data_IF_064796408827
#
_entry.id   IF_064796408827
#
_cell.length_a   1.000
_cell.length_b   1.000
_cell.length_c   1.000
_cell.angle_alpha   90.00
_cell.angle_beta   90.00
_cell.angle_gamma   90.00
#
_symmetry.space_group_name_H-M   'P 1'
#
loop_
_entity.id
_entity.type
_entity.pdbx_description
1 polymer ?
#
# COMPACT_ATOMS: atom_id res chain seq x y z
N UNK A 1 18.18 1.41 -8.81
CA UNK A 1 17.11 1.53 -8.63
C UNK A 1 16.64 2.66 -7.70
N UNK A 2 15.81 3.73 -7.38
CA UNK A 2 15.27 4.66 -6.45
C UNK A 2 14.18 3.67 -5.78
N UNK A 3 13.76 3.34 -4.79
CA UNK A 3 13.02 2.45 -4.04
C UNK A 3 12.16 3.99 -3.90
N UNK A 4 11.70 4.77 -4.23
CA UNK A 4 11.12 5.94 -3.59
C UNK A 4 10.09 5.25 -2.37
N UNK A 5 9.68 5.43 -1.49
CA UNK A 5 9.45 4.95 -0.28
C UNK A 5 8.21 5.09 -0.30
N UNK A 6 7.20 3.94 0.16
CA UNK A 6 6.17 4.05 -0.23
C UNK A 6 5.36 4.85 0.73
N UNK A 7 4.24 6.00 0.21
CA UNK A 7 3.55 6.95 1.03
C UNK A 7 2.71 6.23 2.00
N UNK A 8 3.25 6.91 4.00
CA UNK A 8 2.34 6.46 4.75
C UNK A 8 0.91 5.97 4.24
N UNK A 9 0.18 5.39 5.28
CA UNK A 9 -1.24 4.88 6.16
C UNK A 9 -1.63 6.29 5.96
N UNK A 10 -2.40 6.41 5.65
CA UNK A 10 -3.55 7.38 5.28
C UNK A 10 -4.97 7.71 6.20
N UNK A 11 -5.18 6.42 7.11
CA UNK A 11 -6.24 6.06 7.17
C UNK A 11 -7.45 5.51 6.56
N UNK A 12 -8.40 5.52 7.04
CA UNK A 12 -9.56 5.24 6.91
C UNK A 12 -10.29 5.80 5.99
N UNK A 13 -10.32 7.18 6.12
CA UNK A 13 -11.05 8.80 5.68
C UNK A 13 -10.32 9.19 4.57
N UNK A 14 -9.22 8.10 3.71
CA UNK A 14 -8.58 8.99 2.96
C UNK A 14 -9.20 8.63 1.57
N UNK A 15 -8.82 9.97 0.66
CA UNK A 15 -9.84 10.13 -0.51
C UNK A 15 -8.95 9.31 -1.65
N UNK A 16 -9.87 9.13 -2.58
CA UNK A 16 -9.14 8.70 -3.70
C UNK A 16 -8.90 9.09 -5.04
N UNK A 17 -7.65 9.38 -5.30
CA UNK A 17 -7.00 10.34 -6.30
C UNK A 17 -7.63 10.30 -7.62
N UNK A 18 -8.30 9.18 -7.87
CA UNK A 18 -8.85 8.90 -9.62
C UNK A 18 -10.13 9.51 -9.22
N UNK A 19 -10.89 9.56 -8.17
CA UNK A 19 -12.51 9.67 -8.23
C UNK A 19 -13.08 10.97 -6.92
N UNK A 20 -12.42 10.92 -5.98
CA UNK A 20 -12.80 11.66 -4.68
C UNK A 20 -13.34 11.29 -3.93
N UNK A 21 -13.72 9.85 -4.16
CA UNK A 21 -14.43 9.10 -2.86
C UNK A 21 -13.58 9.01 -1.56
N UNK A 22 -14.31 9.58 -0.53
CA UNK A 22 -13.59 9.14 0.92
C UNK A 22 -13.90 7.37 1.28
N UNK A 23 -13.40 6.77 1.35
CA UNK A 23 -12.55 5.60 1.98
C UNK A 23 -12.31 4.55 0.53
N UNK A 24 -11.52 3.60 1.36
CA UNK A 24 -10.43 2.38 0.85
C UNK A 24 -10.91 1.40 1.85
N UNK A 25 -10.69 0.23 0.88
CA UNK A 25 -10.66 -1.46 1.70
C UNK A 25 -8.83 -1.08 1.70
N UNK A 26 -8.43 -1.84 2.65
CA UNK A 26 -6.88 -2.09 2.67
C UNK A 26 -7.07 -3.61 2.64
N UNK A 27 -5.87 -4.14 2.49
CA UNK A 27 -5.73 -5.59 2.45
C UNK A 27 -3.96 -5.38 2.26
N UNK A 28 -3.56 -6.60 3.05
CA UNK A 28 -2.10 -6.61 4.13
C UNK A 28 -1.83 -7.59 2.49
N UNK A 29 -0.18 -6.53 2.25
CA UNK A 29 0.57 -7.76 1.78
C UNK A 29 1.71 -7.68 2.11
N UNK A 30 2.71 -9.06 2.58
CA UNK A 30 3.77 -9.28 3.15
C UNK A 30 4.83 -9.38 2.02
N UNK A 31 6.03 -9.27 2.20
CA UNK A 31 7.41 -8.93 1.08
C UNK A 31 7.13 -10.16 0.04
N UNK A 32 7.47 -9.64 -1.02
CA UNK A 32 7.14 -10.25 -2.14
C UNK A 32 6.31 -11.01 -2.56
N UNK A 33 5.12 -10.70 -2.28
CA UNK A 33 4.12 -10.94 -2.88
C UNK A 33 3.58 -10.31 -4.10
N UNK A 34 3.76 -10.95 -5.52
CA UNK A 34 3.75 -10.13 -7.10
C UNK A 34 2.29 -8.48 -6.66
N UNK A 35 2.75 -7.49 -7.32
CA UNK A 35 1.95 -7.09 -7.39
C UNK A 35 1.33 -7.01 -9.40
N UNK A 36 -0.26 -7.09 -9.03
CA UNK A 36 -0.38 -7.51 -10.55
C UNK A 36 -0.13 -6.44 -11.61
N UNK A 37 0.24 -7.35 -12.55
CA UNK A 37 1.33 -6.46 -13.65
C UNK A 37 2.76 -5.91 -13.26
N UNK A 38 3.24 -6.53 -12.62
CA UNK A 38 5.16 -6.17 -12.10
C UNK A 38 5.67 -7.49 -12.07
N UNK A 39 6.54 -7.36 -12.75
CA UNK A 39 7.72 -8.48 -13.05
C UNK A 39 8.47 -8.40 -11.53
N UNK A 40 8.82 -9.06 -10.56
CA UNK A 40 9.49 -9.14 -9.28
C UNK A 40 10.80 -9.57 -9.58
N UNK A 41 11.93 -8.93 -9.57
CA UNK A 41 13.18 -9.28 -9.94
C UNK A 41 13.99 -9.13 -8.62
N UNK A 42 14.70 -9.80 -7.83
CA UNK A 42 15.43 -9.44 -6.60
C UNK A 42 14.60 -9.29 -5.31
N UNK A 43 14.02 -10.24 -5.01
CA UNK A 43 13.58 -10.65 -3.75
C UNK A 43 11.74 -9.45 -3.78
N UNK A 44 11.30 -9.36 -4.65
CA UNK A 44 9.96 -9.01 -4.77
C UNK A 44 9.78 -7.64 -4.08
N UNK A 45 8.32 -6.84 -4.11
CA UNK A 45 8.03 -5.39 -3.85
C UNK A 45 8.28 -5.76 -2.05
N UNK A 46 8.64 -4.92 -1.39
CA UNK A 46 8.17 -4.90 0.21
C UNK A 46 7.49 -5.12 0.66
N UNK A 47 7.26 -5.47 1.68
CA UNK A 47 5.49 -5.03 2.43
C UNK A 47 5.03 -4.25 2.92
N UNK A 48 3.52 -4.29 2.00
CA UNK A 48 2.76 -2.87 2.24
C UNK A 48 1.48 -3.35 2.49
N UNK A 49 0.31 -1.84 2.74
CA UNK A 49 -1.17 -2.08 2.43
C UNK A 49 -1.41 -1.91 0.75
N UNK A 50 -1.65 -2.37 0.24
CA UNK A 50 -3.03 -2.22 -0.87
C UNK A 50 -4.41 -1.52 -0.59
N UNK A 51 -4.48 -0.28 -1.00
CA UNK A 51 -6.03 0.89 -0.60
C UNK A 51 -6.25 0.02 -2.09
N UNK A 52 -7.69 -0.19 -1.69
CA UNK A 52 -8.86 -0.05 -3.12
C UNK A 52 -9.76 0.56 -2.36
N UNK A 53 -9.98 1.85 -3.71
CA UNK A 53 -11.45 2.51 -3.37
C UNK A 53 -12.56 1.69 -3.41
N UNK A 54 -13.13 2.18 -2.10
CA UNK A 54 -14.36 1.67 -2.39
C UNK A 54 -15.66 1.49 -3.34
N UNK A 55 -15.11 2.76 -4.40
CA UNK A 55 -15.96 3.34 -5.29
C UNK A 55 -15.46 2.90 -7.17
N UNK A 56 -14.23 3.39 -6.88
CA UNK A 56 -13.81 2.70 -8.58
C UNK A 56 -12.58 1.75 -8.86
N UNK A 57 -12.57 0.77 -8.07
CA UNK A 57 -11.31 0.10 -7.76
C UNK A 57 -10.56 0.03 -7.56
N UNK A 58 -9.79 1.41 -7.42
CA UNK A 58 -8.36 2.32 -8.30
C UNK A 58 -7.60 1.93 -6.87
N UNK A 59 -6.35 1.07 -7.24
CA UNK A 59 -5.37 0.89 -6.06
C UNK A 59 -4.32 1.25 -6.17
N UNK A 60 -3.57 1.53 -4.93
CA UNK A 60 -2.66 1.94 -4.49
C UNK A 60 -1.50 1.81 -4.17
N UNK A 61 -0.30 1.50 -3.17
CA UNK A 61 0.27 1.00 -2.11
C UNK A 61 0.43 2.35 -1.22
N UNK A 62 0.10 1.73 0.28
CA UNK A 62 0.74 2.39 1.12
C UNK A 62 1.54 1.35 2.25
N UNK A 63 2.27 2.60 3.01
CA UNK A 63 3.15 2.36 4.08
C UNK A 63 2.85 1.04 5.02
N UNK A 64 3.12 0.19 5.78
CA UNK A 64 2.64 -0.30 6.52
C UNK A 64 2.45 0.47 8.20
N UNK A 65 2.27 0.67 9.16
CA UNK A 65 2.47 1.49 10.12
C UNK A 65 3.40 0.79 10.61
N UNK A 66 4.40 1.81 11.36
CA UNK A 66 5.85 0.94 11.87
C UNK A 66 5.11 0.19 13.33
N UNK A 67 5.02 -1.10 13.55
CA UNK A 67 5.05 -1.87 14.86
C UNK A 67 6.07 -1.03 15.59
N UNK A 68 5.59 -0.11 16.69
CA UNK A 68 6.50 0.67 17.49
C UNK A 68 6.70 -0.85 18.59
N UNK A 69 7.54 -1.29 18.27
CA UNK A 69 8.68 -2.60 18.77
C UNK A 69 9.88 -2.52 18.58
N UNK A 70 10.95 -2.86 18.87
CA UNK A 70 11.26 -2.31 20.31
C UNK A 70 12.64 -1.28 20.38
N UNK A 71 12.35 -0.46 21.40
CA UNK A 71 13.17 0.29 22.40
C UNK A 71 13.58 -0.98 23.39
N UNK A 72 14.33 -1.54 23.32
CA UNK A 72 15.42 -2.29 24.17
C UNK A 72 16.87 -1.87 24.51
#
# INVERSE_FOLDING_TARGET
MNKQPLPPFSGDDTECVKCGNVGAYTNYRKQGEPIPGEIAFGGGPPERLDRVCARCDYTWAEACIPSSEATA
#
